data_IF_356634961970
#
_entry.id   IF_356634961970
#
_cell.length_a   1.000
_cell.length_b   1.000
_cell.length_c   1.000
_cell.angle_alpha   90.00
_cell.angle_beta   90.00
_cell.angle_gamma   90.00
#
_symmetry.space_group_name_H-M   'P 1'
#
loop_
_entity.id
_entity.type
_entity.pdbx_description
1 polymer ?
#
# COMPACT_ATOMS: atom_id res chain seq x y z
N UNK A 1 39.07 26.09 -22.11
CA UNK A 1 38.54 26.62 -20.82
C UNK A 1 38.12 25.15 -20.41
N UNK A 2 38.49 24.65 -19.52
CA UNK A 2 37.65 23.62 -18.55
C UNK A 2 36.22 24.31 -17.53
N UNK A 3 35.54 23.95 -17.65
CA UNK A 3 34.73 24.26 -16.29
C UNK A 3 34.17 22.52 -15.72
N UNK A 4 34.76 21.57 -15.32
CA UNK A 4 33.78 20.68 -14.27
C UNK A 4 33.09 21.11 -13.58
N UNK A 5 31.67 20.75 -13.74
CA UNK A 5 30.69 20.76 -12.35
C UNK A 5 30.15 19.67 -12.59
N UNK A 6 30.13 18.72 -11.64
CA UNK A 6 30.22 17.08 -11.00
C UNK A 6 28.98 16.97 -11.30
N UNK A 7 28.54 16.16 -11.82
CA UNK A 7 27.25 14.57 -11.72
C UNK A 7 27.31 14.34 -10.35
N UNK A 8 27.07 15.41 -9.35
CA UNK A 8 27.09 14.87 -7.95
C UNK A 8 25.71 13.67 -7.64
N UNK A 9 25.97 12.61 -8.49
CA UNK A 9 24.79 11.11 -8.00
C UNK A 9 24.82 10.63 -6.76
N UNK A 10 24.00 11.92 -5.76
CA UNK A 10 23.82 11.36 -5.15
C UNK A 10 22.76 10.08 -4.97
N UNK A 11 23.83 8.96 -4.62
CA UNK A 11 23.80 7.52 -4.48
C UNK A 11 23.07 7.45 -3.32
N UNK A 12 22.03 6.71 -3.13
CA UNK A 12 21.96 6.72 -1.53
C UNK A 12 22.25 5.36 -1.14
N UNK A 13 23.57 4.81 -1.04
CA UNK A 13 23.83 3.92 -0.36
C UNK A 13 24.54 4.06 1.30
N UNK A 14 23.81 4.48 1.88
CA UNK A 14 24.32 3.96 3.41
C UNK A 14 23.39 3.91 4.78
N UNK A 15 22.95 2.77 4.95
CA UNK A 15 22.89 2.37 6.52
C UNK A 15 21.68 2.94 7.30
N UNK A 16 20.28 2.71 6.93
CA UNK A 16 19.44 1.88 6.84
C UNK A 16 18.11 1.77 6.21
N UNK A 17 17.92 0.41 5.49
CA UNK A 17 16.86 0.55 5.19
C UNK A 17 15.88 0.92 6.00
N UNK A 18 15.21 1.90 6.56
CA UNK A 18 13.94 2.17 6.85
C UNK A 18 12.94 1.99 5.92
N UNK A 19 12.23 0.68 6.08
CA UNK A 19 11.57 0.12 5.40
C UNK A 19 10.02 0.68 5.80
N UNK A 20 9.22 0.79 4.39
CA UNK A 20 7.80 1.57 5.00
C UNK A 20 7.06 0.76 5.68
N UNK A 21 6.49 1.46 6.57
CA UNK A 21 5.83 1.12 7.60
C UNK A 21 4.14 1.01 7.59
N UNK A 22 3.38 0.13 8.07
CA UNK A 22 2.20 -0.01 8.39
C UNK A 22 2.17 1.11 9.09
N UNK A 23 0.79 1.47 8.92
CA UNK A 23 0.13 2.07 10.07
C UNK A 23 -0.26 1.29 11.34
N UNK A 24 -0.46 0.65 11.14
CA UNK A 24 -0.34 -0.41 12.13
C UNK A 24 0.42 -0.58 13.14
N UNK A 25 1.66 -0.67 12.66
CA UNK A 25 3.06 -0.89 13.26
C UNK A 25 3.55 0.66 14.10
N UNK A 26 3.25 1.45 13.36
CA UNK A 26 3.50 3.28 13.84
C UNK A 26 2.38 3.07 15.05
N UNK A 27 0.99 2.65 14.72
CA UNK A 27 0.22 3.24 16.52
C UNK A 27 0.87 2.09 17.25
N UNK A 28 1.74 0.91 17.15
CA UNK A 28 1.37 -0.50 18.30
C UNK A 28 2.73 0.49 19.12
N UNK A 29 4.08 1.03 18.29
CA UNK A 29 5.07 2.00 18.72
C UNK A 29 4.84 2.98 19.37
N UNK A 30 4.18 3.78 19.23
CA UNK A 30 3.56 5.25 19.53
C UNK A 30 3.33 5.01 20.66
N UNK A 31 2.17 4.06 21.00
CA UNK A 31 1.52 3.63 22.72
C UNK A 31 0.66 4.81 22.75
N UNK A 32 0.43 5.92 21.89
CA UNK A 32 -0.85 6.63 22.21
C UNK A 32 -1.36 7.01 20.97
N UNK A 33 -2.64 7.19 20.99
CA UNK A 33 -3.69 7.50 19.97
C UNK A 33 -3.01 8.59 18.90
N UNK A 34 -3.48 8.81 18.07
CA UNK A 34 -2.78 9.66 16.87
C UNK A 34 -3.89 11.33 17.19
N UNK A 35 -3.07 12.00 17.00
CA UNK A 35 -3.50 13.19 17.22
C UNK A 35 -4.43 13.57 15.90
N UNK A 36 -5.29 14.63 16.46
CA UNK A 36 -6.42 15.02 15.43
C UNK A 36 -5.64 15.44 14.20
N UNK A 37 -4.59 16.51 13.75
CA UNK A 37 -4.20 17.28 12.45
C UNK A 37 -3.51 15.43 11.94
N UNK A 38 -3.02 14.47 12.64
CA UNK A 38 -2.63 12.99 11.85
C UNK A 38 -3.76 12.01 11.67
N UNK A 39 -4.41 12.29 12.57
CA UNK A 39 -5.94 11.59 11.39
C UNK A 39 -6.22 12.14 10.17
N UNK A 40 -6.38 13.30 10.33
CA UNK A 40 -7.08 14.72 9.20
C UNK A 40 -6.20 14.11 7.84
N UNK A 41 -4.53 14.08 8.35
CA UNK A 41 -3.57 14.19 7.26
C UNK A 41 -4.21 12.34 6.83
N UNK A 42 -4.08 11.35 7.38
CA UNK A 42 -4.29 10.08 6.90
C UNK A 42 -5.55 10.04 6.17
N UNK A 43 -6.52 10.55 6.48
CA UNK A 43 -8.39 10.57 6.71
C UNK A 43 -8.02 11.05 4.78
N UNK A 44 -7.45 12.44 4.77
CA UNK A 44 -7.41 13.21 3.39
C UNK A 44 -6.53 12.46 2.71
N UNK A 45 -5.52 11.66 3.16
CA UNK A 45 -4.53 10.90 1.62
C UNK A 45 -5.05 9.32 1.10
N UNK A 46 -5.67 8.92 2.43
CA UNK A 46 -6.82 7.24 2.05
C UNK A 46 -7.91 7.85 0.98
N UNK A 47 -8.52 8.71 1.27
CA UNK A 47 -9.60 9.31 0.08
C UNK A 47 -9.06 9.43 -1.41
N UNK A 48 -7.75 9.86 -1.33
CA UNK A 48 -7.61 9.92 -2.57
C UNK A 48 -6.96 8.79 -3.15
N UNK A 49 -6.45 7.87 -2.63
CA UNK A 49 -6.03 6.71 -2.65
C UNK A 49 -7.38 5.89 -3.01
N UNK A 50 -8.28 5.70 -2.21
CA UNK A 50 -9.72 5.01 -2.36
C UNK A 50 -10.20 5.23 -3.64
N UNK A 51 -10.31 6.30 -4.49
CA UNK A 51 -10.87 6.73 -5.28
C UNK A 51 -10.00 6.20 -6.68
N UNK A 52 -9.06 5.64 -6.59
CA UNK A 52 -8.32 4.55 -8.28
C UNK A 52 -9.06 3.40 -7.77
N UNK A 53 -9.84 2.42 -6.49
CA UNK A 53 -9.75 1.52 -5.94
C UNK A 53 -11.59 1.92 -6.57
N UNK A 54 -12.18 2.45 -6.85
CA UNK A 54 -13.53 2.35 -7.19
C UNK A 54 -14.55 1.04 -8.12
N UNK A 55 -14.25 -0.57 -6.96
CA UNK A 55 -15.25 -1.26 -7.29
C UNK A 55 -16.23 -1.32 -6.61
N UNK A 56 -17.31 -2.32 -6.83
CA UNK A 56 -18.24 -2.03 -5.90
C UNK A 56 -18.11 -2.59 -4.50
N UNK A 57 -17.19 -2.72 -4.13
CA UNK A 57 -16.87 -2.97 -2.95
C UNK A 57 -15.56 -1.79 -2.65
N UNK A 58 -16.29 -0.95 -1.54
CA UNK A 58 -15.03 -0.05 -0.61
C UNK A 58 -14.16 -1.25 0.34
N UNK A 59 -12.75 -1.10 -0.39
CA UNK A 59 -12.18 -2.31 0.49
C UNK A 59 -11.81 -1.78 1.77
N UNK A 60 -11.87 -2.45 2.68
CA UNK A 60 -12.04 -2.13 4.52
C UNK A 60 -10.82 -1.34 4.44
N UNK A 61 -10.33 -0.37 5.01
CA UNK A 61 -9.31 -0.37 5.43
C UNK A 61 -8.74 0.25 6.64
N UNK A 62 -7.87 -1.30 6.77
CA UNK A 62 -7.10 -1.84 7.81
C UNK A 62 -6.01 -1.08 8.27
N UNK A 63 -5.63 -0.94 9.13
CA UNK A 63 -4.29 -0.16 9.73
C UNK A 63 -2.97 -0.87 9.06
N UNK A 64 -3.48 -1.93 9.28
CA UNK A 64 -2.13 -2.71 8.34
C UNK A 64 -2.04 -2.40 6.82
N UNK A 65 -3.13 -2.51 6.05
CA UNK A 65 -3.21 -1.86 4.60
C UNK A 65 -2.69 -0.61 4.20
N UNK A 66 -2.31 0.24 5.65
CA UNK A 66 -1.96 1.61 5.11
C UNK A 66 -0.59 1.98 5.49
N UNK A 67 0.04 1.98 4.16
CA UNK A 67 1.89 2.28 4.37
C UNK A 67 2.10 3.42 4.49
N UNK A 68 2.98 4.00 5.44
CA UNK A 68 3.98 5.05 5.61
C UNK A 68 4.89 5.38 4.75
N UNK A 69 4.89 5.99 3.78
CA UNK A 69 6.40 6.04 2.93
C UNK A 69 7.15 7.05 3.87
N UNK A 70 8.78 7.21 3.43
CA UNK A 70 9.50 8.11 3.90
C UNK A 70 9.52 9.40 3.77
N UNK A 71 8.65 9.97 3.10
CA UNK A 71 8.68 11.32 2.36
C UNK A 71 6.96 11.71 3.41
N UNK A 72 6.31 10.85 4.39
CA UNK A 72 5.18 11.04 4.84
C UNK A 72 3.97 11.20 4.04
N UNK A 73 3.75 10.73 2.92
CA UNK A 73 3.47 9.95 2.08
C UNK A 73 2.16 8.56 2.63
N UNK A 74 1.01 8.48 2.22
CA UNK A 74 0.55 7.39 2.55
C UNK A 74 -0.20 6.44 1.64
N UNK A 75 0.02 5.20 1.67
CA UNK A 75 -0.50 4.25 0.31
C UNK A 75 -1.45 3.37 0.76
N UNK A 76 -2.79 2.94 0.23
CA UNK A 76 -3.45 2.15 0.26
C UNK A 76 -3.17 0.70 -0.47
N UNK A 77 -3.25 0.03 0.34
CA UNK A 77 -2.61 -1.97 -0.39
C UNK A 77 -3.92 -2.03 -0.57
N UNK A 78 -4.38 -2.87 -1.80
CA UNK A 78 -5.21 -3.51 -1.98
C UNK A 78 -5.21 -4.33 -1.27
N UNK A 79 -6.36 -5.32 -0.60
CA UNK A 79 -6.28 -6.68 -0.25
C UNK A 79 -6.82 -6.99 -1.48
N UNK A 80 -6.15 -8.20 -2.23
CA UNK A 80 -6.64 -8.70 -3.60
C UNK A 80 -7.76 -9.96 -2.73
N UNK A 81 -9.13 -9.64 -2.55
CA UNK A 81 -9.64 -11.04 -2.55
C UNK A 81 -9.94 -11.24 -3.83
N UNK A 82 -9.11 -12.57 -3.84
CA UNK A 82 -9.53 -13.60 -4.86
C UNK A 82 -11.07 -13.81 -5.47
N UNK A 83 -11.72 -13.16 -6.43
CA UNK A 83 -12.97 -13.81 -6.74
C UNK A 83 -12.86 -14.87 -8.31
N UNK A 84 -11.81 -15.51 -8.30
CA UNK A 84 -11.74 -16.15 -9.98
C UNK A 84 -12.54 -16.98 -9.28
N UNK A 85 -13.84 -17.39 -10.11
CA UNK A 85 -14.83 -17.96 -10.32
C UNK A 85 -13.90 -19.08 -11.75
N UNK A 86 -12.81 -19.76 -11.22
CA UNK A 86 -12.76 -21.03 -11.68
C UNK A 86 -13.85 -21.68 -12.03
N UNK A 87 -15.25 -22.14 -12.33
CA UNK A 87 -16.26 -23.28 -13.53
C UNK A 87 -15.30 -24.00 -13.42
N UNK A 88 -14.36 -24.63 -12.73
CA UNK A 88 -14.04 -26.13 -12.68
C UNK A 88 -15.51 -27.17 -13.15
N UNK A 89 -16.16 -27.01 -14.56
CA UNK A 89 -17.08 -27.88 -15.13
C UNK A 89 -15.95 -28.95 -15.34
N UNK A 90 -15.63 -29.95 -14.26
CA UNK A 90 -15.21 -31.06 -14.38
C UNK A 90 -16.43 -32.26 -15.30
N UNK A 91 -15.53 -32.09 -16.63
CA UNK A 91 -15.98 -33.23 -17.14
C UNK A 91 -16.17 -34.47 -17.05
N UNK A 92 -17.68 -35.17 -16.91
CA UNK A 92 -18.47 -36.02 -17.17
C UNK A 92 -17.97 -37.20 -17.87
N UNK A 93 -17.93 -38.51 -18.20
CA UNK A 93 -17.16 -39.24 -19.36
C UNK A 93 -18.08 -39.55 -19.90
N UNK A 94 -17.66 -39.84 -21.44
CA UNK A 94 -18.61 -40.37 -22.40
C UNK A 94 -19.42 -41.75 -22.19
N UNK A 95 -20.59 -41.65 -22.07
CA UNK A 95 -21.88 -42.40 -22.22
C UNK A 95 -21.65 -43.10 -23.64
N UNK A 96 -20.96 -43.80 -24.07
CA UNK A 96 -21.40 -44.82 -25.30
C UNK A 96 -22.21 -46.16 -24.77
N UNK A 97 -23.40 -46.19 -25.67
CA UNK A 97 -23.71 -47.41 -26.67
C UNK A 97 -24.22 -46.89 -27.35
#
# INVERSE_FOLDING_TARGET
MARSDGDQSCSPADGSGLRELSLEEVLRSYEQPINEEQAWAVCFQCCFGLQDLRGPRHPCVQPSSLLLQRDGSIRVLQSQDGGGSQSQDRGGPPRGR
#
